data_IF_873791538839
#
_entry.id   IF_873791538839
#
_cell.length_a   1.000
_cell.length_b   1.000
_cell.length_c   1.000
_cell.angle_alpha   90.00
_cell.angle_beta   90.00
_cell.angle_gamma   90.00
#
_symmetry.space_group_name_H-M   'P 1'
#
loop_
_entity.id
_entity.type
_entity.pdbx_description
1 polymer ?
#
# COMPACT_ATOMS: atom_id res chain seq x y z
N UNK A 1 -10.79 -41.23 16.49
CA UNK A 1 -10.66 -40.01 15.82
C UNK A 1 -11.64 -39.33 16.05
N UNK A 2 -11.91 -38.20 16.78
CA UNK A 2 -12.59 -37.41 17.22
C UNK A 2 -12.72 -36.22 16.40
N UNK A 3 -14.30 -36.31 16.21
CA UNK A 3 -15.36 -35.21 15.44
C UNK A 3 -15.19 -34.22 16.54
N UNK A 4 -14.70 -33.09 15.82
CA UNK A 4 -14.85 -31.46 16.74
C UNK A 4 -13.38 -30.92 16.96
N UNK A 5 -12.00 -31.28 17.22
CA UNK A 5 -11.03 -30.96 17.25
C UNK A 5 -11.00 -29.27 16.25
N UNK A 6 -11.73 -27.79 16.98
CA UNK A 6 -11.09 -26.58 15.69
C UNK A 6 -9.57 -26.84 15.38
N UNK A 7 -9.18 -26.38 14.68
CA UNK A 7 -7.59 -26.38 14.41
C UNK A 7 -7.60 -24.55 14.48
N UNK A 8 -7.40 -24.02 15.90
CA UNK A 8 -7.16 -23.06 16.03
C UNK A 8 -6.20 -22.31 14.98
N UNK A 9 -4.86 -22.84 14.51
CA UNK A 9 -4.16 -22.70 14.06
C UNK A 9 -4.44 -22.02 12.43
N UNK A 10 -4.98 -23.22 11.41
CA UNK A 10 -5.87 -22.99 10.71
C UNK A 10 -6.55 -22.33 10.54
N UNK A 11 -7.81 -21.96 11.65
CA UNK A 11 -8.65 -20.80 11.73
C UNK A 11 -8.04 -19.27 11.74
N UNK A 12 -7.06 -19.50 12.09
CA UNK A 12 -6.34 -18.10 12.38
C UNK A 12 -5.91 -17.52 11.24
N UNK A 13 -4.95 -18.58 10.48
CA UNK A 13 -4.58 -18.68 9.25
C UNK A 13 -5.64 -17.94 8.28
N UNK A 14 -7.04 -18.24 8.49
CA UNK A 14 -8.18 -18.45 7.04
C UNK A 14 -8.41 -17.34 7.39
N UNK A 15 -8.41 -16.57 9.07
CA UNK A 15 -8.57 -15.13 9.19
C UNK A 15 -7.70 -14.23 8.63
N UNK A 16 -6.42 -14.25 8.08
CA UNK A 16 -6.16 -13.66 7.33
C UNK A 16 -6.64 -13.75 5.58
N UNK A 17 -7.64 -14.23 5.49
CA UNK A 17 -8.42 -14.60 3.77
C UNK A 17 -9.76 -14.05 4.01
N UNK A 18 -10.13 -14.02 5.44
CA UNK A 18 -11.40 -13.20 5.19
C UNK A 18 -11.61 -11.98 4.59
N UNK A 19 -12.80 -12.23 3.24
CA UNK A 19 -12.87 -10.83 2.45
C UNK A 19 -13.53 -10.10 2.93
N UNK A 20 -14.27 -10.29 4.29
CA UNK A 20 -14.68 -9.30 4.78
C UNK A 20 -13.99 -8.56 5.49
N UNK A 21 -12.22 -7.99 5.29
CA UNK A 21 -11.50 -7.48 5.48
C UNK A 21 -11.04 -6.63 4.63
N UNK A 22 -10.78 -7.61 3.08
CA UNK A 22 -10.78 -6.60 2.04
C UNK A 22 -12.09 -5.97 1.92
N UNK A 23 -13.46 -6.05 2.25
CA UNK A 23 -14.44 -5.71 2.17
C UNK A 23 -14.88 -4.30 2.37
N UNK A 24 -14.21 -3.85 3.48
CA UNK A 24 -13.61 -2.10 4.89
C UNK A 24 -12.66 -1.79 3.72
N UNK A 25 -11.23 -2.39 2.98
CA UNK A 25 -10.13 -1.39 2.04
C UNK A 25 -11.46 -1.40 1.09
N UNK A 26 -12.24 -2.33 0.11
CA UNK A 26 -12.50 -1.63 -1.50
C UNK A 26 -13.52 -0.75 -0.90
N UNK A 27 -14.40 -0.53 0.37
CA UNK A 27 -15.47 0.19 0.59
C UNK A 27 -14.89 1.80 0.95
N UNK A 28 -13.51 1.58 0.82
CA UNK A 28 -12.96 3.45 1.48
C UNK A 28 -12.43 3.54 0.08
N UNK A 29 -11.53 2.75 -0.59
CA UNK A 29 -10.92 2.91 -2.04
C UNK A 29 -12.14 3.35 -2.82
N UNK A 30 -13.16 2.54 -3.40
CA UNK A 30 -14.45 3.33 -4.49
C UNK A 30 -14.33 4.53 -4.12
N UNK A 31 -15.25 5.05 -3.28
CA UNK A 31 -15.31 6.40 -3.21
C UNK A 31 -14.20 7.69 -3.13
N UNK A 32 -12.73 7.11 -2.98
CA UNK A 32 -11.99 7.90 -3.13
C UNK A 32 -11.26 8.04 -5.06
N UNK A 33 -11.43 6.96 -5.17
CA UNK A 33 -11.32 6.47 -7.01
C UNK A 33 -12.43 7.55 -7.62
N UNK A 34 -13.50 7.58 -7.18
CA UNK A 34 -14.78 8.22 -7.74
C UNK A 34 -14.42 9.96 -7.90
N UNK A 35 -13.83 10.35 -6.21
CA UNK A 35 -13.49 11.21 -6.33
C UNK A 35 -12.47 11.97 -7.01
N UNK A 36 -11.35 11.13 -6.99
CA UNK A 36 -10.28 11.60 -8.38
C UNK A 36 -11.11 11.29 -9.72
N UNK A 37 -11.59 10.99 -10.10
CA UNK A 37 -12.08 11.22 -11.38
C UNK A 37 -12.75 12.26 -11.63
N UNK A 38 -13.69 12.24 -10.52
CA UNK A 38 -14.74 13.51 -10.84
C UNK A 38 -13.67 14.75 -10.83
N UNK A 39 -12.71 14.94 -10.27
CA UNK A 39 -11.53 16.10 -10.30
C UNK A 39 -10.74 16.01 -11.13
N UNK A 40 -10.37 14.59 -11.76
CA UNK A 40 -9.97 14.52 -13.28
C UNK A 40 -11.01 15.20 -14.69
N UNK A 41 -11.94 14.86 -14.12
CA UNK A 41 -13.38 15.69 -15.18
C UNK A 41 -13.40 16.96 -14.97
N UNK A 42 -13.20 17.70 -13.90
CA UNK A 42 -13.43 18.90 -13.76
C UNK A 42 -12.14 19.56 -14.25
N UNK A 43 -11.07 19.16 -14.64
CA UNK A 43 -9.56 19.82 -15.16
C UNK A 43 -10.09 20.16 -16.85
N UNK A 44 -10.11 18.74 -17.01
CA UNK A 44 -11.03 18.98 -18.45
C UNK A 44 -11.74 20.15 -18.98
N UNK A 45 -13.13 20.09 -17.89
CA UNK A 45 -13.99 21.09 -18.53
C UNK A 45 -13.20 22.58 -17.87
N UNK A 46 -12.33 22.94 -17.39
CA UNK A 46 -11.23 24.59 -16.83
C UNK A 46 -10.85 24.22 -18.16
N UNK A 47 -9.48 23.11 -18.95
CA UNK A 47 -9.13 23.50 -19.97
C UNK A 47 -10.12 23.76 -21.03
N UNK A 48 -11.60 23.02 -21.13
CA UNK A 48 -12.30 23.82 -22.14
C UNK A 48 -12.64 25.08 -22.16
N UNK A 49 -13.20 25.70 -20.92
CA UNK A 49 -13.82 26.81 -20.72
C UNK A 49 -12.61 28.46 -20.91
N UNK A 50 -11.23 28.07 -20.81
CA UNK A 50 -10.23 28.71 -20.65
C UNK A 50 -9.23 28.46 -21.83
N UNK A 51 -9.93 27.68 -22.89
CA UNK A 51 -9.06 27.55 -23.83
C UNK A 51 -9.37 28.93 -25.19
N UNK A 52 -10.13 29.95 -25.15
CA UNK A 52 -10.77 30.65 -26.10
C UNK A 52 -10.41 32.36 -25.24
N UNK A 53 -10.10 32.54 -24.49
CA UNK A 53 -9.69 33.81 -24.14
C UNK A 53 -8.37 33.86 -23.49
N UNK A 54 -7.94 35.91 -23.64
CA UNK A 54 -7.22 36.45 -23.53
C UNK A 54 -6.26 35.76 -21.77
N UNK A 55 -4.89 36.13 -22.05
CA UNK A 55 -3.98 36.30 -20.80
C UNK A 55 -4.23 36.26 -19.38
N UNK A 56 -4.98 37.14 -19.16
CA UNK A 56 -5.77 37.71 -17.58
C UNK A 56 -7.05 36.03 -16.51
N UNK A 57 -6.67 35.48 -18.54
CA UNK A 57 -8.04 34.40 -17.78
C UNK A 57 -7.20 33.00 -18.07
N UNK A 58 -5.70 32.95 -17.83
CA UNK A 58 -4.82 32.18 -18.07
C UNK A 58 -4.33 32.08 -16.50
N UNK A 59 -4.24 32.71 -15.66
CA UNK A 59 -3.91 32.83 -14.40
C UNK A 59 -4.53 32.40 -13.18
N UNK A 60 -6.16 32.69 -13.44
CA UNK A 60 -7.55 31.69 -12.92
C UNK A 60 -7.13 30.19 -13.00
N UNK A 61 -7.09 30.01 -14.32
CA UNK A 61 -7.29 28.58 -14.86
C UNK A 61 -5.93 27.93 -14.42
N UNK A 62 -4.65 28.22 -14.01
CA UNK A 62 -4.02 27.88 -13.21
C UNK A 62 -3.68 27.47 -11.75
N UNK A 63 -4.82 28.26 -11.08
CA UNK A 63 -5.18 28.70 -9.71
C UNK A 63 -6.04 27.32 -9.34
N UNK A 64 -7.27 27.30 -10.55
CA UNK A 64 -7.76 25.87 -10.22
C UNK A 64 -7.26 24.81 -10.48
N UNK A 65 -6.38 24.38 -11.37
CA UNK A 65 -5.58 23.32 -11.83
C UNK A 65 -4.91 22.92 -10.60
N UNK A 66 -3.92 24.02 -10.13
CA UNK A 66 -2.93 23.51 -8.53
C UNK A 66 -4.24 22.77 -8.07
N UNK A 67 -5.40 23.86 -7.32
CA UNK A 67 -6.11 23.40 -6.24
C UNK A 67 -6.95 21.31 -6.83
N UNK A 68 -7.00 21.39 -8.19
CA UNK A 68 -7.73 19.93 -8.30
C UNK A 68 -6.41 19.33 -7.92
N UNK A 69 -5.41 19.28 -8.40
CA UNK A 69 -4.24 18.55 -8.60
C UNK A 69 -3.51 18.45 -6.58
N UNK A 70 -3.96 19.27 -5.80
CA UNK A 70 -3.51 19.15 -4.68
C UNK A 70 -4.78 17.84 -3.92
N UNK A 71 -6.15 18.59 -4.23
CA UNK A 71 -7.30 17.17 -4.25
C UNK A 71 -7.03 16.17 -4.17
N UNK A 72 -6.07 15.56 -5.15
CA UNK A 72 -6.35 14.48 -6.13
C UNK A 72 -5.15 13.89 -5.24
N UNK A 73 -3.94 14.68 -5.03
CA UNK A 73 -2.42 14.12 -4.00
C UNK A 73 -3.09 13.44 -2.64
N UNK A 74 -3.99 14.63 -2.10
CA UNK A 74 -4.69 14.50 -0.83
C UNK A 74 -5.25 12.79 -0.94
N UNK A 75 -6.21 12.57 -1.68
CA UNK A 75 -7.32 11.54 -2.06
C UNK A 75 -6.10 10.28 -2.14
N UNK A 76 -5.05 10.03 -3.23
CA UNK A 76 -4.09 9.55 -3.30
C UNK A 76 -3.56 9.04 -2.09
N UNK A 77 -3.24 9.97 -1.40
CA UNK A 77 -2.64 10.17 -0.13
C UNK A 77 -3.40 8.84 0.96
N UNK A 78 -4.36 9.58 1.14
CA UNK A 78 -5.52 8.92 1.94
C UNK A 78 -5.32 7.35 1.28
N UNK A 79 -5.72 7.12 0.70
CA UNK A 79 -5.71 5.81 -0.71
C UNK A 79 -4.75 4.51 -0.17
N UNK A 80 -3.58 5.29 0.22
CA UNK A 80 -2.06 4.69 0.46
C UNK A 80 -1.97 4.35 1.95
N UNK A 81 -2.64 5.57 3.30
CA UNK A 81 -2.73 5.00 4.61
C UNK A 81 -3.64 4.12 4.61
N UNK A 82 -4.84 4.29 3.83
CA UNK A 82 -5.50 2.62 4.49
C UNK A 82 -5.07 1.82 4.39
N UNK A 83 -4.88 1.84 3.08
CA UNK A 83 -3.75 0.32 2.17
C UNK A 83 -2.79 -0.14 3.39
N UNK A 84 -2.04 0.78 3.36
CA UNK A 84 -0.57 0.70 5.17
C UNK A 84 -1.43 0.15 6.29
N UNK A 85 -2.56 0.40 6.33
CA UNK A 85 -3.18 -0.38 7.75
C UNK A 85 -3.98 -1.28 7.73
N UNK A 86 -4.24 -1.87 6.29
CA UNK A 86 -4.32 -3.02 5.83
C UNK A 86 -3.11 -4.33 6.10
N UNK A 87 -2.04 -3.54 5.69
CA UNK A 87 -0.65 -4.57 5.81
C UNK A 87 -0.39 -4.39 7.27
N UNK A 88 -0.19 -3.56 8.27
CA UNK A 88 -0.81 -3.26 9.60
C UNK A 88 -1.28 -4.39 10.64
N UNK A 89 -2.49 -4.90 9.49
CA UNK A 89 -3.24 -5.69 10.40
C UNK A 89 -3.13 -6.90 10.21
N UNK A 90 -2.25 -7.17 8.94
CA UNK A 90 -1.90 -8.42 8.69
C UNK A 90 -0.28 -8.99 9.89
N UNK A 91 0.50 -7.95 9.41
CA UNK A 91 1.62 -8.03 10.47
C UNK A 91 1.52 -8.78 11.78
N UNK A 92 -0.08 -7.78 12.40
CA UNK A 92 0.16 -8.05 13.67
C UNK A 92 -0.10 -9.19 14.02
N UNK A 93 -0.82 -9.74 13.29
CA UNK A 93 -1.96 -10.97 13.29
C UNK A 93 -0.91 -12.16 13.32
N UNK A 94 -0.06 -12.16 11.89
CA UNK A 94 1.29 -13.07 12.33
C UNK A 94 1.92 -13.40 13.10
N UNK A 95 2.77 -12.10 14.23
CA UNK A 95 2.89 -11.72 15.15
C UNK A 95 2.31 -12.25 16.41
N UNK A 96 0.82 -12.29 16.23
CA UNK A 96 -0.16 -12.75 17.60
C UNK A 96 0.07 -14.55 17.43
N UNK A 97 -0.17 -14.90 16.22
CA UNK A 97 -0.04 -16.73 16.11
C UNK A 97 1.23 -16.93 16.49
N UNK A 98 2.66 -16.20 16.01
CA UNK A 98 3.64 -17.18 17.08
C UNK A 98 3.49 -16.97 18.04
N UNK A 99 3.36 -15.45 18.32
CA UNK A 99 3.21 -15.31 20.06
C UNK A 99 2.21 -16.51 20.63
N UNK A 100 1.25 -17.01 20.03
CA UNK A 100 0.36 -17.86 20.45
C UNK A 100 0.85 -19.50 20.33
N UNK A 101 1.79 -19.62 19.37
CA UNK A 101 2.48 -21.35 19.16
C UNK A 101 3.41 -21.01 20.24
N UNK A 102 4.15 -20.29 20.75
CA UNK A 102 5.09 -19.77 21.51
C UNK A 102 4.54 -20.44 23.13
N UNK A 103 3.89 -19.50 23.49
CA UNK A 103 2.84 -20.21 24.69
C UNK A 103 1.99 -21.32 25.02
N UNK A 104 1.84 -21.71 23.74
CA UNK A 104 1.36 -23.25 24.10
C UNK A 104 2.47 -24.11 23.69
N UNK A 105 3.94 -24.28 23.81
CA UNK A 105 5.18 -24.71 23.63
C UNK A 105 5.41 -25.87 22.05
N UNK A 106 4.86 -25.09 21.12
CA UNK A 106 4.72 -25.82 20.11
C UNK A 106 6.58 -25.37 19.84
N UNK A 107 6.83 -26.53 18.95
CA UNK A 107 8.00 -26.55 18.21
C UNK A 107 7.90 -26.15 16.76
N UNK A 108 7.35 -25.08 16.70
CA UNK A 108 7.62 -24.23 15.57
C UNK A 108 7.90 -23.19 15.18
N UNK A 109 8.49 -22.56 14.12
CA UNK A 109 9.21 -21.55 13.80
C UNK A 109 9.05 -21.53 12.35
N UNK A 110 8.21 -20.68 11.68
CA UNK A 110 8.22 -19.88 10.35
C UNK A 110 9.69 -20.08 9.83
N UNK A 111 9.83 -20.23 8.56
CA UNK A 111 10.79 -20.59 7.30
C UNK A 111 11.69 -18.86 7.30
N UNK A 112 10.62 -18.32 7.46
CA UNK A 112 10.81 -16.57 7.24
C UNK A 112 10.63 -15.44 8.54
N UNK A 113 11.31 -14.22 8.28
CA UNK A 113 11.55 -13.51 9.65
C UNK A 113 10.22 -13.13 9.72
N UNK A 114 9.83 -12.94 11.01
CA UNK A 114 8.46 -12.01 11.20
C UNK A 114 8.55 -10.35 11.57
N UNK A 115 10.17 -10.01 11.07
CA UNK A 115 10.49 -8.42 11.33
C UNK A 115 9.18 -8.09 10.12
N UNK A 116 8.93 -6.61 10.36
CA UNK A 116 7.78 -5.80 9.29
C UNK A 116 8.52 -5.66 8.34
N UNK A 117 9.91 -5.38 8.15
CA UNK A 117 10.68 -4.72 6.93
C UNK A 117 10.69 -5.82 5.80
N UNK A 118 10.78 -7.16 6.75
CA UNK A 118 11.06 -8.46 5.80
C UNK A 118 9.75 -9.09 5.32
N UNK A 119 8.94 -9.18 5.98
CA UNK A 119 7.30 -9.55 5.57
C UNK A 119 6.73 -8.44 4.29
N UNK A 120 6.70 -7.03 4.34
CA UNK A 120 6.91 -6.64 3.34
C UNK A 120 7.13 -6.35 2.12
N UNK A 121 8.43 -6.79 1.93
CA UNK A 121 9.02 -7.44 1.16
C UNK A 121 8.89 -8.89 0.88
N UNK A 122 8.05 -9.71 1.32
CA UNK A 122 7.59 -10.78 0.81
C UNK A 122 6.79 -10.54 -0.07
N UNK A 123 6.73 -10.94 -1.69
CA UNK A 123 5.68 -10.92 -3.30
C UNK A 123 6.12 -12.39 -4.06
N UNK A 124 5.60 -12.82 -4.60
CA UNK A 124 5.74 -13.77 -5.19
C UNK A 124 7.09 -13.32 -6.06
N UNK A 125 8.23 -14.23 -6.43
CA UNK A 125 9.40 -13.98 -6.87
C UNK A 125 8.84 -13.91 -8.40
N UNK A 126 9.09 -12.35 -8.65
CA UNK A 126 9.56 -12.23 -10.10
C UNK A 126 11.52 -11.85 -9.96
N UNK A 127 12.24 -12.39 -10.94
CA UNK A 127 12.88 -12.73 -11.39
C UNK A 127 14.28 -11.23 -11.06
N UNK A 128 15.25 -11.93 -10.11
CA UNK A 128 16.61 -11.05 -9.52
C UNK A 128 16.36 -9.99 -8.67
N UNK A 129 16.29 -9.67 -7.57
CA UNK A 129 16.76 -8.57 -6.32
C UNK A 129 17.11 -7.32 -7.15
N UNK A 130 16.23 -6.33 -6.70
CA UNK A 130 16.90 -5.23 -6.52
C UNK A 130 16.08 -4.09 -6.22
N UNK A 131 14.65 -4.07 -6.74
CA UNK A 131 13.54 -3.21 -6.96
C UNK A 131 12.75 -3.52 -5.87
N UNK A 132 11.98 -2.28 -5.05
CA UNK A 132 11.20 -3.13 -4.07
C UNK A 132 10.13 -3.36 -4.03
N UNK A 133 9.11 -3.93 -3.85
CA UNK A 133 7.87 -4.95 -3.89
C UNK A 133 6.40 -3.64 -3.87
N UNK A 134 6.01 -3.96 -4.52
CA UNK A 134 4.71 -3.35 -4.99
C UNK A 134 3.86 -2.91 -3.35
N UNK A 135 3.86 -3.37 -2.14
CA UNK A 135 3.52 -3.51 -0.71
C UNK A 135 4.54 -2.62 -0.16
N UNK A 136 5.75 -2.70 -0.45
CA UNK A 136 6.89 -1.95 0.40
C UNK A 136 6.65 -0.66 -0.34
N UNK A 137 6.43 -0.27 -1.68
CA UNK A 137 6.04 0.71 -2.04
C UNK A 137 4.81 1.43 -1.82
N UNK A 138 3.76 0.79 -1.37
CA UNK A 138 2.70 1.14 -0.31
C UNK A 138 2.91 1.45 0.84
N UNK A 139 3.82 0.59 1.22
CA UNK A 139 3.91 1.13 2.66
C UNK A 139 5.21 2.56 2.99
N UNK A 140 5.78 2.07 1.96
CA UNK A 140 6.63 3.34 2.29
C UNK A 140 5.74 4.74 1.62
N UNK A 141 5.18 4.83 0.86
CA UNK A 141 4.17 5.67 0.59
C UNK A 141 3.34 6.31 0.96
N UNK A 142 2.33 5.58 2.04
CA UNK A 142 1.70 5.67 3.32
C UNK A 142 2.20 6.52 4.10
N UNK A 143 3.68 5.98 4.57
CA UNK A 143 4.55 6.60 5.63
C UNK A 143 4.97 8.35 5.09
N UNK A 144 5.46 8.08 3.91
CA UNK A 144 5.59 9.31 3.29
C UNK A 144 4.32 10.53 3.53
N UNK A 145 3.07 9.91 3.08
CA UNK A 145 1.88 10.85 2.85
C UNK A 145 1.95 11.65 4.64
N UNK A 146 1.97 10.46 5.75
CA UNK A 146 1.16 10.78 6.86
C UNK A 146 2.47 11.59 7.35
N UNK A 147 3.66 11.86 6.98
CA UNK A 147 4.86 12.16 7.78
C UNK A 147 5.95 13.39 6.60
N UNK A 148 4.49 13.75 5.65
CA UNK A 148 5.67 14.61 5.09
C UNK A 148 6.14 16.00 4.62
N UNK A 149 5.17 16.45 5.57
CA UNK A 149 6.04 17.80 6.09
C UNK A 149 7.16 17.90 7.36
N UNK A 150 7.32 16.47 8.06
CA UNK A 150 8.68 16.27 8.82
C UNK A 150 9.84 15.95 7.57
N UNK A 151 9.32 15.51 6.38
CA UNK A 151 10.67 14.62 5.38
C UNK A 151 10.96 16.11 4.51
N UNK A 152 9.95 16.92 4.17
CA UNK A 152 10.48 17.94 3.51
C UNK A 152 11.79 18.31 3.72
N UNK A 153 12.95 18.63 3.24
CA UNK A 153 14.18 19.10 3.89
C UNK A 153 15.29 17.79 4.45
N UNK A 154 14.95 16.74 4.91
CA UNK A 154 15.56 15.84 5.90
C UNK A 154 15.68 14.02 5.17
N UNK A 155 15.41 14.03 3.73
CA UNK A 155 15.57 13.17 2.54
C UNK A 155 17.12 12.70 3.20
N UNK A 156 18.12 13.50 2.78
CA UNK A 156 19.67 13.23 2.73
C UNK A 156 19.94 12.97 4.21
N UNK A 157 19.29 13.08 5.11
CA UNK A 157 20.13 12.29 6.33
C UNK A 157 19.28 11.43 7.24
N UNK A 158 18.33 10.96 6.25
CA UNK A 158 17.76 9.63 6.93
C UNK A 158 18.01 8.78 5.50
N UNK A 159 18.94 8.62 5.38
CA UNK A 159 20.09 7.37 4.18
C UNK A 159 19.81 5.60 4.30
N UNK A 160 19.82 5.46 5.79
CA UNK A 160 18.99 4.34 5.90
C UNK A 160 18.01 3.67 6.61
N UNK A 161 16.64 4.90 6.23
CA UNK A 161 15.01 4.67 6.54
C UNK A 161 15.02 3.76 5.35
N UNK A 162 14.55 2.39 5.66
CA UNK A 162 14.03 1.46 4.54
C UNK A 162 13.31 2.05 3.11
N UNK A 163 11.67 2.35 4.22
CA UNK A 163 10.91 3.17 3.37
C UNK A 163 11.61 4.27 2.25
N UNK A 164 12.76 5.10 2.69
CA UNK A 164 13.26 6.32 1.96
C UNK A 164 13.76 5.45 0.50
N UNK A 165 14.72 4.03 1.03
CA UNK A 165 15.14 3.68 -0.43
C UNK A 165 14.30 2.77 -0.71
N UNK A 166 13.15 2.78 -0.86
CA UNK A 166 12.20 1.91 -1.43
C UNK A 166 11.66 2.79 -2.50
N UNK A 167 11.31 3.72 -1.77
CA UNK A 167 11.36 5.50 -2.52
C UNK A 167 12.00 6.10 -3.48
N UNK A 168 13.08 6.17 -3.06
CA UNK A 168 14.40 6.63 -3.71
C UNK A 168 14.64 5.83 -5.24
N UNK A 169 14.61 4.57 -4.85
CA UNK A 169 14.51 3.48 -5.99
C UNK A 169 14.19 4.34 -7.29
N UNK A 170 12.49 4.46 -6.94
CA UNK A 170 11.23 5.17 -7.92
C UNK A 170 11.48 6.48 -8.37
N UNK A 171 12.94 7.43 -7.35
CA UNK A 171 13.05 8.34 -8.16
C UNK A 171 12.58 9.53 -7.55
N UNK A 172 12.06 9.20 -6.37
CA UNK A 172 10.91 9.93 -5.52
C UNK A 172 11.40 11.03 -4.62
N UNK A 173 13.04 10.97 -4.27
CA UNK A 173 13.59 11.66 -3.60
C UNK A 173 13.93 13.02 -3.97
N UNK A 174 14.15 13.84 -4.68
CA UNK A 174 14.85 14.65 -5.79
C UNK A 174 13.88 15.88 -6.26
N UNK A 175 12.80 15.48 -6.08
CA UNK A 175 11.61 16.77 -6.42
C UNK A 175 11.43 17.34 -4.98
N UNK A 176 11.18 18.84 -5.10
CA UNK A 176 10.77 19.48 -3.94
C UNK A 176 9.14 19.80 -4.50
N UNK A 177 8.66 19.00 -5.47
CA UNK A 177 7.36 19.01 -5.65
C UNK A 177 6.50 17.70 -5.44
N UNK A 178 5.66 17.40 -4.82
CA UNK A 178 5.10 16.30 -3.68
C UNK A 178 4.51 15.51 -5.07
N UNK A 179 3.93 16.06 -5.73
CA UNK A 179 2.77 15.89 -7.54
C UNK A 179 4.01 14.83 -8.22
N UNK A 180 5.04 14.78 -8.21
CA UNK A 180 6.12 13.85 -9.37
C UNK A 180 6.22 12.81 -8.49
N UNK A 181 6.18 12.74 -6.86
CA UNK A 181 6.41 11.70 -6.71
C UNK A 181 4.95 10.66 -6.83
N UNK A 182 3.84 11.00 -6.47
CA UNK A 182 2.53 10.37 -6.77
C UNK A 182 2.38 10.26 -7.74
N UNK A 183 2.60 10.62 -9.07
CA UNK A 183 2.45 10.25 -10.39
C UNK A 183 3.92 8.92 -10.59
N UNK A 184 4.75 9.01 -10.13
CA UNK A 184 5.99 7.60 -10.04
C UNK A 184 5.59 6.06 -9.19
N UNK A 185 4.91 6.65 -8.27
CA UNK A 185 4.12 5.45 -7.57
C UNK A 185 2.80 4.97 -8.05
N UNK A 186 2.25 5.67 -8.59
CA UNK A 186 0.93 4.82 -9.10
C UNK A 186 1.32 4.32 -10.25
N UNK A 187 2.14 5.13 -11.12
CA UNK A 187 2.97 4.11 -12.32
C UNK A 187 3.75 2.82 -12.05
N UNK A 188 4.43 3.11 -11.30
CA UNK A 188 5.00 1.73 -10.36
C UNK A 188 3.87 0.68 -10.21
N UNK A 189 3.21 0.92 -9.57
CA UNK A 189 2.26 -0.02 -8.94
C UNK A 189 1.41 -0.31 -10.12
N UNK A 190 1.32 -0.24 -11.33
CA UNK A 190 0.78 -0.26 -12.23
C UNK A 190 -0.66 0.22 -12.85
N UNK A 191 -0.95 1.53 -12.05
CA UNK A 191 -2.62 2.18 -12.67
C UNK A 191 -2.10 2.71 -13.69
N UNK A 192 -3.37 2.82 -14.40
CA UNK A 192 -3.14 3.54 -15.65
C UNK A 192 -3.64 4.72 -16.16
N UNK A 193 -4.64 4.62 -14.55
CA UNK A 193 -5.42 6.58 -14.53
C UNK A 193 -4.82 6.95 -13.16
N UNK A 194 -5.22 7.52 -12.37
CA UNK A 194 -4.98 8.06 -11.20
C UNK A 194 -6.05 7.66 -10.30
N UNK A 195 -7.24 7.71 -10.78
CA UNK A 195 -8.42 6.75 -10.20
C UNK A 195 -8.61 5.32 -10.23
N UNK A 196 -7.32 4.50 -10.61
CA UNK A 196 -7.17 3.25 -10.88
C UNK A 196 -6.91 2.49 -9.16
N UNK A 197 -7.00 3.79 -7.73
CA UNK A 197 -6.63 3.55 -6.40
C UNK A 197 -7.66 2.00 -5.99
N UNK A 198 -8.49 1.26 -7.04
CA UNK A 198 -8.91 0.19 -6.20
C UNK A 198 -8.03 -1.04 -6.51
N UNK A 199 -6.83 -0.42 -7.66
CA UNK A 199 -5.64 -1.86 -7.47
C UNK A 199 -5.14 -1.63 -6.46
N UNK A 200 -4.85 -1.18 -5.64
CA UNK A 200 -4.09 -1.29 -4.24
C UNK A 200 -4.92 -2.42 -3.33
N UNK A 201 -6.12 -2.82 -3.42
CA UNK A 201 -7.06 -3.86 -3.08
C UNK A 201 -6.31 -5.68 -3.06
N UNK A 202 -6.18 -5.37 -5.00
CA UNK A 202 -5.48 -6.98 -5.42
C UNK A 202 -4.02 -6.79 -5.29
N UNK A 203 -3.54 -6.15 -5.29
CA UNK A 203 -1.77 -6.02 -4.85
C UNK A 203 -1.84 -6.71 -3.37
N UNK A 204 -3.03 -6.03 -2.03
CA UNK A 204 -2.59 -6.23 -1.17
C UNK A 204 -3.20 -8.00 -0.79
N UNK A 205 -4.12 -7.97 -1.53
CA UNK A 205 -4.93 -9.39 -1.51
C UNK A 205 -4.13 -10.67 -2.23
N UNK A 206 -3.12 -10.26 -3.24
CA UNK A 206 -2.00 -11.25 -3.74
C UNK A 206 -0.99 -11.10 -2.87
N UNK A 207 -0.66 -10.24 -1.62
CA UNK A 207 0.38 -10.36 -1.67
C UNK A 207 0.07 -10.88 0.41
N UNK A 208 -1.22 -11.33 0.57
CA UNK A 208 -1.73 -11.62 2.09
C UNK A 208 -1.64 -13.16 1.47
N UNK A 209 -2.34 -13.33 0.25
CA UNK A 209 -2.53 -14.86 0.01
C UNK A 209 -1.32 -16.06 0.07
N UNK A 210 -0.02 -15.13 -0.73
CA UNK A 210 1.24 -15.45 -0.51
C UNK A 210 1.81 -16.04 1.17
N UNK A 211 1.72 -15.22 1.57
CA UNK A 211 1.98 -14.75 3.08
C UNK A 211 1.42 -15.88 3.60
N UNK A 212 0.38 -16.31 3.58
CA UNK A 212 -0.78 -17.12 4.22
C UNK A 212 -0.18 -18.39 3.31
N UNK A 213 0.50 -18.74 2.15
CA UNK A 213 0.63 -19.99 1.42
C UNK A 213 1.86 -20.58 2.08
N UNK A 214 2.46 -19.59 2.42
CA UNK A 214 3.72 -19.61 2.83
C UNK A 214 4.09 -20.59 4.68
N UNK A 215 3.10 -19.65 4.91
CA UNK A 215 2.64 -20.21 6.61
C UNK A 215 1.58 -21.33 6.64
N UNK A 216 0.77 -21.18 5.86
CA UNK A 216 0.47 -22.66 5.78
C UNK A 216 0.91 -24.11 5.40
N UNK A 217 2.42 -23.74 4.48
CA UNK A 217 3.57 -24.92 4.07
C UNK A 217 4.05 -24.99 5.14
N UNK A 218 4.42 -23.97 6.04
CA UNK A 218 5.09 -24.22 7.22
C UNK A 218 4.76 -24.75 8.73
N UNK A 219 3.49 -24.15 8.50
CA UNK A 219 2.11 -25.03 9.63
C UNK A 219 2.19 -26.75 9.21
N UNK A 220 1.74 -27.34 8.01
CA UNK A 220 1.52 -28.67 7.78
C UNK A 220 2.66 -29.40 8.05
N UNK A 221 3.42 -28.52 7.06
CA UNK A 221 5.38 -29.36 7.43
C UNK A 221 5.50 -29.98 8.72
N UNK A 222 5.16 -28.97 9.84
CA UNK A 222 5.46 -29.31 11.03
C UNK A 222 3.96 -29.86 12.01
N UNK A 223 3.13 -30.58 11.19
CA UNK A 223 2.70 -30.97 11.85
C UNK A 223 1.16 -30.34 12.62
N UNK A 224 1.27 -28.92 12.67
CA UNK A 224 0.53 -28.12 13.39
C UNK A 224 -0.66 -28.22 12.77
N UNK A 225 -1.04 -28.33 11.38
CA UNK A 225 -2.53 -28.09 10.93
C UNK A 225 -2.18 -29.40 9.82
#
# INVERSE_FOLDING_TARGET
MKIGEVNWYRSFLDELLEESRFEGLKKVLEPLGQAIEASDRRCREIEICYTDDNDEVSDQADDLFFEEDCLVEDLLGAALVVSQCQIELVVTNLKKLDSYIRRNNQPFRFSFSLDRGDLVRMSPPESAQMQPTPVEVIESAGNLFKHGSQWQGKWKSQTNNRNILALSSLGCVNSGVVYKNFQRITKYLGFKEKHDVRLLESIIWEWVLHIHDLAYKDMKNSGLI
#
